data_IF_270308114201
#
_entry.id   IF_270308114201
#
_cell.length_a   1.000
_cell.length_b   1.000
_cell.length_c   1.000
_cell.angle_alpha   90.00
_cell.angle_beta   90.00
_cell.angle_gamma   90.00
#
_symmetry.space_group_name_H-M   'P 1'
#
loop_
_entity.id
_entity.type
_entity.pdbx_description
1 polymer ?
#
# COMPACT_ATOMS: atom_id res chain seq x y z
N UNK A 1 3.71 6.03 1.92
CA UNK A 1 2.78 5.55 2.87
C UNK A 1 3.35 3.99 3.54
N UNK A 2 3.67 4.24 5.20
CA UNK A 2 4.04 3.34 5.58
C UNK A 2 3.25 1.98 6.06
N UNK A 3 1.76 2.50 6.19
CA UNK A 3 1.04 1.81 7.01
C UNK A 3 -0.81 1.85 6.48
N UNK A 4 -1.34 0.87 5.58
CA UNK A 4 -2.93 1.10 5.52
C UNK A 4 -2.93 -0.24 6.76
N UNK A 5 -4.05 0.39 7.49
CA UNK A 5 -3.95 -0.87 8.03
C UNK A 5 -5.76 -0.77 8.87
N UNK A 6 -6.18 -2.04 8.56
CA UNK A 6 -7.84 -2.09 8.40
C UNK A 6 -7.86 -3.24 9.98
N UNK A 7 -8.67 -2.80 10.89
CA UNK A 7 -9.18 -3.31 11.70
C UNK A 7 -9.79 -5.34 11.25
N UNK A 8 -9.27 -6.02 11.95
CA UNK A 8 -9.80 -7.16 11.60
C UNK A 8 -11.16 -7.31 11.13
N UNK A 9 -12.06 -7.05 11.57
CA UNK A 9 -13.37 -7.14 11.43
C UNK A 9 -14.36 -6.33 10.49
N UNK A 10 -13.26 -5.63 9.53
CA UNK A 10 -13.68 -4.53 8.65
C UNK A 10 -12.99 -5.30 7.35
N UNK A 11 -11.88 -6.24 7.33
CA UNK A 11 -11.29 -6.51 6.09
C UNK A 11 -11.96 -7.43 5.28
N UNK A 12 -11.67 -7.16 4.03
CA UNK A 12 -12.77 -8.02 2.52
C UNK A 12 -13.75 -6.94 2.48
N UNK A 13 -14.07 -5.77 3.09
CA UNK A 13 -15.30 -4.91 2.42
C UNK A 13 -14.52 -3.50 1.66
N UNK A 14 -13.69 -3.49 0.96
CA UNK A 14 -12.56 -2.80 -0.14
C UNK A 14 -12.81 -1.74 0.78
N UNK A 15 -12.60 -1.37 1.97
CA UNK A 15 -11.95 -0.59 3.00
C UNK A 15 -11.03 0.08 2.35
N UNK A 16 -9.81 -0.60 2.75
CA UNK A 16 -8.15 -0.54 2.24
C UNK A 16 -8.03 0.02 0.99
N UNK A 17 -9.06 -0.65 -0.37
CA UNK A 17 -8.73 -0.43 -1.36
C UNK A 17 -8.97 1.30 -1.59
N UNK A 18 -10.43 1.87 -0.92
CA UNK A 18 -10.88 2.79 -0.99
C UNK A 18 -9.81 4.03 -0.69
N UNK A 19 -9.26 3.53 1.06
CA UNK A 19 -8.64 4.16 1.00
C UNK A 19 -7.19 5.24 0.66
N UNK A 20 -6.90 3.75 -0.29
CA UNK A 20 -5.88 4.24 -0.80
C UNK A 20 -6.00 4.74 -2.03
N UNK A 21 -7.25 4.88 -2.98
CA UNK A 21 -7.42 5.53 -3.76
C UNK A 21 -7.72 7.07 -3.31
N UNK A 22 -8.68 6.83 -2.27
CA UNK A 22 -8.29 8.39 -1.86
C UNK A 22 -7.25 9.33 -1.61
N UNK A 23 -6.24 8.83 -1.32
CA UNK A 23 -4.77 8.76 -0.93
C UNK A 23 -3.99 8.88 -2.45
N UNK A 24 -3.93 8.02 -3.48
CA UNK A 24 -3.59 8.62 -4.50
C UNK A 24 -4.57 9.76 -5.65
N UNK A 25 -5.57 9.50 -5.22
CA UNK A 25 -6.35 10.90 -6.06
C UNK A 25 -5.76 12.37 -4.93
N UNK A 26 -5.41 11.97 -3.60
CA UNK A 26 -5.12 13.49 -3.22
C UNK A 26 -3.63 13.64 -3.52
N UNK A 27 -3.07 12.86 -3.59
CA UNK A 27 -1.35 13.23 -4.03
C UNK A 27 -1.35 13.58 -5.75
N UNK A 28 -1.89 13.16 -6.48
CA UNK A 28 -2.29 13.60 -7.93
C UNK A 28 -2.77 14.69 -7.94
N UNK A 29 -3.66 15.38 -6.98
CA UNK A 29 -4.06 16.69 -7.19
C UNK A 29 -3.66 17.40 -6.64
N UNK A 30 -2.40 17.20 -5.86
CA UNK A 30 -1.31 17.93 -5.44
C UNK A 30 -0.33 17.85 -6.17
N UNK A 31 0.00 17.87 -7.11
CA UNK A 31 1.19 17.67 -8.13
C UNK A 31 1.94 16.36 -7.65
N UNK A 32 2.03 15.24 -6.98
CA UNK A 32 2.79 14.26 -6.47
C UNK A 32 2.82 13.27 -7.67
N UNK A 33 4.50 13.44 -8.11
CA UNK A 33 4.50 12.56 -9.27
C UNK A 33 4.48 10.96 -8.78
N UNK A 34 5.06 10.69 -7.57
CA UNK A 34 5.37 9.05 -7.70
C UNK A 34 4.35 8.92 -6.49
N UNK A 35 4.04 7.96 -6.08
CA UNK A 35 3.74 7.14 -5.08
C UNK A 35 3.91 6.01 -4.82
N UNK A 36 5.34 5.98 -3.25
CA UNK A 36 5.93 4.83 -2.66
C UNK A 36 5.23 4.04 -1.56
N UNK A 37 5.30 2.90 -1.75
CA UNK A 37 5.08 2.02 0.04
C UNK A 37 5.94 1.46 0.11
N UNK A 38 6.58 0.76 1.41
CA UNK A 38 7.01 -0.63 1.72
C UNK A 38 5.89 -1.63 2.12
N UNK A 39 6.36 -2.34 2.13
CA UNK A 39 5.45 -4.24 2.51
C UNK A 39 6.58 -5.27 2.64
N UNK A 40 6.37 -5.62 4.30
CA UNK A 40 6.92 -6.72 4.37
C UNK A 40 7.36 -8.17 3.23
N UNK A 41 7.78 -8.77 2.51
CA UNK A 41 8.11 -9.79 1.85
C UNK A 41 6.54 -10.70 2.23
N UNK A 42 7.06 -11.22 3.71
CA UNK A 42 6.23 -12.18 4.44
C UNK A 42 4.92 -11.89 4.35
N UNK A 43 3.91 -10.61 4.02
CA UNK A 43 2.45 -10.45 3.53
C UNK A 43 2.32 -10.39 2.01
N UNK A 44 2.18 -11.83 1.94
CA UNK A 44 1.65 -11.95 0.37
C UNK A 44 0.36 -11.77 0.08
N UNK A 45 -0.18 -11.88 0.60
CA UNK A 45 -2.06 -10.98 0.39
C UNK A 45 -1.84 -9.52 0.44
N UNK A 46 -0.73 -8.58 1.16
CA UNK A 46 -0.82 -7.30 1.04
C UNK A 46 -0.33 -7.00 -0.04
N UNK A 47 1.40 -7.59 -0.79
CA UNK A 47 1.52 -7.41 -2.04
C UNK A 47 0.66 -7.98 -3.01
N UNK A 48 0.14 -8.80 -3.05
CA UNK A 48 -1.04 -9.41 -4.16
C UNK A 48 -2.06 -8.09 -4.38
N UNK A 49 -2.59 -7.47 -3.33
CA UNK A 49 -3.27 -6.09 -3.21
C UNK A 49 -2.84 -5.22 -3.59
N UNK A 50 -1.65 -4.81 -3.03
CA UNK A 50 -0.97 -3.65 -3.89
C UNK A 50 -0.62 -3.50 -5.53
N UNK A 51 -0.39 -4.89 -5.71
CA UNK A 51 -0.06 -5.10 -7.28
C UNK A 51 -1.34 -4.97 -8.11
N UNK A 52 -2.63 -5.53 -7.35
CA UNK A 52 -3.98 -5.45 -8.29
C UNK A 52 -4.43 -3.89 -8.24
N UNK A 53 -3.81 -3.07 -7.44
CA UNK A 53 -4.03 -1.67 -7.59
C UNK A 53 -2.77 -1.34 -8.58
N UNK A 54 -1.83 -1.16 -9.28
CA UNK A 54 -0.88 -0.54 -10.23
C UNK A 54 0.34 -0.74 -9.61
N UNK A 55 0.39 -0.91 -8.35
CA UNK A 55 1.86 -1.10 -7.89
C UNK A 55 2.49 -2.20 -8.23
N UNK A 56 4.19 -1.47 -8.97
CA UNK A 56 5.32 -2.19 -9.30
C UNK A 56 6.39 -2.68 -7.97
N UNK A 57 6.83 -4.12 -8.06
CA UNK A 57 8.10 -4.10 -7.43
C UNK A 57 9.33 -3.30 -8.06
N UNK A 58 9.41 -2.32 -7.34
CA UNK A 58 10.26 -1.40 -7.85
C UNK A 58 11.94 -1.16 -6.96
N UNK A 59 11.68 -1.56 -5.64
CA UNK A 59 12.70 -1.50 -4.82
C UNK A 59 12.17 -2.44 -3.61
N UNK A 60 13.48 -2.89 -3.14
CA UNK A 60 13.73 -4.20 -2.24
C UNK A 60 13.63 -3.39 -0.62
N UNK A 61 12.79 -3.27 0.72
CA UNK A 61 13.11 -2.68 1.57
C UNK A 61 14.39 -3.79 2.58
N UNK A 62 14.96 -3.11 3.30
CA UNK A 62 15.87 -3.43 4.13
C UNK A 62 15.61 -3.65 5.36
N UNK A 63 16.08 -4.82 6.47
CA UNK A 63 16.19 -5.29 7.90
C UNK A 63 17.03 -5.31 8.50
N UNK A 64 18.00 -4.16 9.52
CA UNK A 64 19.28 -5.14 9.87
C UNK A 64 18.10 -5.16 11.61
N UNK A 65 18.62 -6.42 12.48
CA UNK A 65 18.24 -6.33 13.40
C UNK A 65 19.79 -6.00 14.16
N UNK A 66 19.39 -5.73 15.24
CA UNK A 66 20.93 -5.59 16.35
C UNK A 66 20.58 -6.02 17.75
#
# INVERSE_FOLDING_TARGET
MEAVRINKRFRGKNIGQWMLNQAIAYGKANGASIIQLTTDKKRVLAKNFYHSLGFTDSHEGMKKHV
#
